data_IF_073887304783
#
_entry.id   IF_073887304783
#
_cell.length_a   1.000
_cell.length_b   1.000
_cell.length_c   1.000
_cell.angle_alpha   90.00
_cell.angle_beta   90.00
_cell.angle_gamma   90.00
#
_symmetry.space_group_name_H-M   'P 1'
#
loop_
_entity.id
_entity.type
_entity.pdbx_description
1 polymer ?
#
# COMPACT_ATOMS: atom_id res chain seq x y z
N UNK A 1 -7.88 15.63 -9.39
CA UNK A 1 -9.24 16.55 -9.27
C UNK A 1 -10.13 15.22 -9.16
N UNK A 2 -11.31 15.16 -8.04
CA UNK A 2 -11.76 13.83 -8.71
C UNK A 2 -13.69 14.60 -8.69
N UNK A 3 -14.44 13.56 -9.30
CA UNK A 3 -15.40 13.86 -9.52
C UNK A 3 -16.37 14.19 -8.00
N UNK A 4 -17.26 14.99 -7.95
CA UNK A 4 -18.11 14.89 -6.79
C UNK A 4 -18.54 13.36 -6.20
N UNK A 5 -18.74 12.42 -7.05
CA UNK A 5 -19.39 11.27 -6.65
C UNK A 5 -18.16 10.09 -6.44
N UNK A 6 -16.75 11.21 -6.43
CA UNK A 6 -15.94 9.75 -6.07
C UNK A 6 -15.15 9.98 -4.95
N UNK A 7 -15.23 9.22 -4.32
CA UNK A 7 -14.51 8.82 -2.46
C UNK A 7 -13.37 8.32 -2.75
N UNK A 8 -12.27 9.45 -2.47
CA UNK A 8 -11.13 9.31 -1.94
C UNK A 8 -10.50 8.62 -0.92
N UNK A 9 -10.30 6.89 -1.20
CA UNK A 9 -9.47 6.20 0.02
C UNK A 9 -8.12 6.42 0.47
N UNK A 10 -7.85 6.46 1.99
CA UNK A 10 -6.60 6.70 2.16
C UNK A 10 -6.09 5.75 3.63
N UNK A 11 -5.64 4.43 3.29
CA UNK A 11 -5.58 3.81 4.76
C UNK A 11 -3.78 3.86 4.76
N UNK A 12 -3.44 4.12 5.90
CA UNK A 12 -2.61 4.25 6.24
C UNK A 12 -2.26 2.22 7.34
N UNK A 13 -1.02 1.90 6.93
CA UNK A 13 -0.51 0.98 7.44
C UNK A 13 -0.16 0.98 8.54
N UNK A 14 -0.30 0.02 9.65
CA UNK A 14 -0.46 -0.34 11.02
C UNK A 14 0.95 -0.86 11.33
N UNK A 15 1.41 -1.18 10.29
CA UNK A 15 2.60 -2.08 10.37
C UNK A 15 3.57 -1.56 9.54
N UNK A 16 4.76 -1.39 10.04
CA UNK A 16 5.92 -0.79 9.65
C UNK A 16 6.93 -1.88 8.27
N UNK A 17 7.43 -1.44 7.77
CA UNK A 17 7.92 -2.24 6.72
C UNK A 17 9.39 -2.45 6.97
N UNK A 18 9.78 -3.38 6.46
CA UNK A 18 11.10 -3.80 6.23
C UNK A 18 11.64 -3.71 5.71
N UNK A 19 13.48 -3.43 5.63
CA UNK A 19 14.59 -3.29 4.55
C UNK A 19 14.61 -4.76 4.17
N UNK A 20 14.39 -5.18 3.00
CA UNK A 20 15.24 -6.34 2.27
C UNK A 20 16.41 -6.28 1.64
N UNK A 21 16.88 -5.14 1.09
CA UNK A 21 17.77 -5.04 0.96
C UNK A 21 18.18 -3.47 1.20
N UNK A 22 19.47 -3.00 1.20
CA UNK A 22 20.11 -2.00 2.00
C UNK A 22 20.59 -1.71 0.75
N UNK A 23 21.56 -1.91 0.02
CA UNK A 23 21.96 -1.70 -1.53
C UNK A 23 20.78 -1.45 -2.56
N UNK A 24 20.58 -0.55 -3.34
CA UNK A 24 19.46 -0.47 -4.44
C UNK A 24 18.31 -0.67 -3.70
N UNK A 25 17.99 0.19 -2.78
CA UNK A 25 16.51 -0.70 -1.50
C UNK A 25 15.40 -0.98 -2.13
N UNK A 26 15.20 -1.83 -1.51
CA UNK A 26 14.08 -2.81 -2.03
C UNK A 26 13.34 -3.05 -0.27
N UNK A 27 12.73 -2.70 -0.11
CA UNK A 27 11.43 -2.97 1.19
C UNK A 27 10.28 -3.46 1.21
N UNK A 28 9.89 -4.33 1.88
CA UNK A 28 8.83 -4.93 2.05
C UNK A 28 8.01 -4.62 3.38
N UNK A 29 6.53 -4.76 3.30
CA UNK A 29 5.46 -4.41 4.22
C UNK A 29 3.83 -4.33 4.37
N UNK A 30 3.25 -4.11 5.15
CA UNK A 30 1.86 -4.50 5.02
C UNK A 30 1.46 -3.07 4.33
N UNK A 31 1.16 -2.64 3.37
CA UNK A 31 0.41 -1.20 2.93
C UNK A 31 -1.14 -1.56 3.28
N UNK A 32 -1.88 -2.29 3.64
CA UNK A 32 -3.41 -2.16 4.42
C UNK A 32 -3.77 -3.74 4.79
N UNK A 33 -4.18 -3.86 6.01
CA UNK A 33 -4.87 -5.06 6.63
C UNK A 33 -6.45 -4.86 7.36
N UNK A 34 -7.02 -5.84 7.09
CA UNK A 34 -8.16 -6.12 7.09
C UNK A 34 -8.33 -5.83 8.84
N UNK A 35 -8.48 -4.32 8.93
CA UNK A 35 -8.73 -3.88 10.30
C UNK A 35 -9.64 -2.08 10.17
N UNK A 36 -10.28 -2.19 11.05
CA UNK A 36 -11.26 -0.59 10.54
C UNK A 36 -9.92 0.30 11.27
N UNK A 37 -9.88 1.23 10.57
CA UNK A 37 -8.62 2.23 10.35
C UNK A 37 -9.68 3.40 10.72
N UNK A 38 -8.53 4.49 11.22
CA UNK A 38 -8.95 5.97 11.66
C UNK A 38 -9.91 6.32 11.23
N UNK A 39 -10.27 6.39 9.82
CA UNK A 39 -11.33 6.91 9.32
C UNK A 39 -12.52 6.09 9.71
N UNK A 40 -13.02 5.12 10.18
CA UNK A 40 -13.95 4.45 10.71
C UNK A 40 -13.77 3.23 8.79
N UNK A 41 -12.84 2.92 8.36
CA UNK A 41 -13.12 2.56 7.32
C UNK A 41 -12.54 0.98 6.94
N UNK A 42 -13.43 -0.05 6.85
CA UNK A 42 -12.32 -1.39 6.78
C UNK A 42 -12.43 -1.81 5.12
N UNK A 43 -11.13 -1.91 4.33
CA UNK A 43 -11.55 -2.98 3.25
C UNK A 43 -11.18 -4.09 3.30
N UNK A 44 -12.23 -5.14 2.76
CA UNK A 44 -12.03 -6.30 3.29
C UNK A 44 -11.16 -7.28 2.15
N UNK A 45 -11.02 -8.68 2.68
CA UNK A 45 -9.38 -8.78 1.87
C UNK A 45 -10.00 -9.52 0.51
N UNK A 46 -11.19 -9.88 0.19
CA UNK A 46 -11.84 -10.11 -0.80
C UNK A 46 -11.59 -8.58 -1.91
N UNK A 47 -11.96 -7.29 -1.63
CA UNK A 47 -11.77 -6.32 -2.32
C UNK A 47 -10.41 -5.91 -2.52
N UNK A 48 -9.71 -5.97 -1.94
CA UNK A 48 -8.03 -5.60 -1.79
C UNK A 48 -7.63 -6.87 -3.04
N UNK A 49 -7.82 -8.07 -2.54
CA UNK A 49 -7.62 -8.97 -3.95
C UNK A 49 -7.76 -8.37 -5.09
N UNK A 50 -9.30 -8.18 -5.21
CA UNK A 50 -9.28 -7.97 -6.53
C UNK A 50 -9.04 -6.37 -7.24
N UNK A 51 -8.29 -5.36 -6.67
CA UNK A 51 -8.14 -4.72 -6.61
C UNK A 51 -6.24 -4.94 -6.69
N UNK A 52 -5.97 -5.43 -5.93
CA UNK A 52 -4.29 -5.76 -6.41
C UNK A 52 -3.64 -6.41 -7.36
N UNK A 53 -5.11 -7.79 -8.01
CA UNK A 53 -5.05 -8.10 -9.01
C UNK A 53 -4.71 -7.28 -10.00
N UNK A 54 -6.09 -6.33 -10.32
CA UNK A 54 -5.93 -5.33 -11.45
C UNK A 54 -4.81 -3.77 -11.40
N UNK A 55 -4.61 -3.91 -10.22
CA UNK A 55 -3.37 -3.20 -10.17
C UNK A 55 -2.16 -3.70 -10.77
N UNK A 56 -1.95 -4.90 -10.25
CA UNK A 56 -0.62 -5.66 -10.97
C UNK A 56 -0.40 -6.15 -11.91
N UNK A 57 -1.50 -5.63 -12.79
CA UNK A 57 -1.47 -6.81 -14.31
C UNK A 57 -1.32 -5.47 -14.93
N UNK A 58 -1.20 -3.62 -14.32
CA UNK A 58 -0.86 -2.87 -15.40
C UNK A 58 0.45 -2.60 -14.93
N UNK A 59 2.01 -2.64 -15.51
CA UNK A 59 3.08 -2.41 -15.10
C UNK A 59 3.39 -1.05 -14.88
N UNK A 60 3.02 0.00 -15.75
CA UNK A 60 2.82 1.51 -15.82
C UNK A 60 2.43 2.10 -14.78
N UNK A 61 1.61 1.58 -14.08
CA UNK A 61 0.62 2.02 -12.54
C UNK A 61 1.03 1.48 -11.80
N UNK A 62 2.72 0.58 -11.12
CA UNK A 62 2.94 0.38 -10.15
C UNK A 62 3.53 1.32 -9.36
N UNK A 63 3.00 2.81 -8.99
CA UNK A 63 3.96 3.55 -8.75
C UNK A 63 4.04 3.64 -7.23
N UNK A 64 4.83 4.03 -6.61
CA UNK A 64 5.07 4.56 -5.79
C UNK A 64 4.98 5.89 -5.07
N UNK A 65 4.86 6.52 -4.59
CA UNK A 65 4.44 8.16 -4.86
C UNK A 65 4.99 8.69 -3.54
N UNK A 66 6.25 9.73 -3.57
CA UNK A 66 6.37 10.59 -2.11
C UNK A 66 5.02 11.25 -1.90
N UNK A 67 5.08 11.06 -0.60
CA UNK A 67 3.84 11.47 0.38
C UNK A 67 2.83 12.75 -0.53
N UNK A 68 2.07 12.11 -0.64
CA UNK A 68 1.12 13.02 -1.59
C UNK A 68 1.52 13.80 -2.66
N UNK A 69 2.91 13.51 -3.32
CA UNK A 69 3.41 14.39 -4.48
C UNK A 69 2.92 13.13 -5.79
N UNK A 70 3.22 13.80 -6.67
CA UNK A 70 3.05 13.18 -8.16
C UNK A 70 4.82 12.71 -7.90
N UNK A 71 5.63 12.37 -7.54
CA UNK A 71 7.06 12.18 -7.64
C UNK A 71 6.93 10.74 -7.43
N UNK A 72 7.22 10.12 -8.41
CA UNK A 72 7.67 8.45 -8.52
C UNK A 72 8.77 8.19 -7.87
N UNK A 73 9.05 7.72 -6.62
CA UNK A 73 9.92 7.60 -6.21
C UNK A 73 10.46 5.69 -5.90
N UNK A 74 9.58 5.08 -6.25
CA UNK A 74 9.91 3.64 -6.68
C UNK A 74 9.12 2.83 -7.23
N UNK A 75 8.44 1.90 -7.48
CA UNK A 75 7.43 0.70 -7.91
C UNK A 75 7.62 -0.25 -6.75
N UNK A 76 5.95 -0.98 -7.21
CA UNK A 76 5.61 -2.51 -6.58
C UNK A 76 6.11 -3.24 -7.56
N UNK A 77 7.03 -4.37 -7.23
CA UNK A 77 7.70 -5.18 -8.08
C UNK A 77 6.31 -6.71 -7.28
N UNK A 78 6.79 -7.59 -8.29
CA UNK A 78 6.08 -9.04 -7.93
C UNK A 78 6.82 -9.74 -6.77
N UNK A 79 8.12 -9.53 -6.87
CA UNK A 79 8.37 -10.47 -5.59
C UNK A 79 10.17 -10.06 -5.55
N UNK A 80 10.74 -10.51 -4.14
CA UNK A 80 11.94 -10.14 -4.05
C UNK A 80 12.75 -11.52 -3.56
N UNK A 81 13.40 -12.45 -3.88
CA UNK A 81 14.21 -12.78 -2.67
C UNK A 81 16.11 -12.68 -2.11
N UNK A 82 15.60 -12.43 -1.20
CA UNK A 82 16.48 -11.86 0.11
C UNK A 82 17.75 -12.82 0.51
N UNK A 83 18.88 -12.12 0.73
CA UNK A 83 20.23 -12.89 1.07
C UNK A 83 19.97 -14.40 1.55
N UNK A 84 18.98 -14.47 2.33
CA UNK A 84 18.75 -16.08 3.37
C UNK A 84 18.16 -16.87 2.55
N UNK A 85 17.56 -16.33 1.32
CA UNK A 85 16.33 -17.57 0.42
C UNK A 85 15.09 -17.00 0.77
N UNK A 86 14.75 -16.27 1.58
CA UNK A 86 12.91 -15.96 1.81
C UNK A 86 12.60 -15.27 0.79
N UNK A 87 11.77 -15.71 -0.13
CA UNK A 87 10.80 -15.23 -1.06
C UNK A 87 9.85 -14.39 -0.57
N UNK A 88 9.95 -13.22 -0.91
CA UNK A 88 9.12 -12.09 -0.31
C UNK A 88 7.82 -11.58 -1.70
N UNK A 89 6.84 -11.67 -1.81
CA UNK A 89 5.66 -11.57 -2.69
C UNK A 89 4.70 -10.25 -2.52
N UNK A 90 4.56 -9.53 -3.67
CA UNK A 90 3.17 -8.89 -3.89
C UNK A 90 1.69 -9.24 -3.58
N UNK A 91 1.23 -9.00 -2.77
CA UNK A 91 -0.33 -9.85 -3.25
C UNK A 91 -1.14 -9.85 -1.87
N UNK A 92 -2.01 -10.33 -1.92
CA UNK A 92 -3.04 -10.45 -0.52
C UNK A 92 -3.08 -11.84 -0.06
N UNK A 93 -3.30 -11.64 1.73
CA UNK A 93 -2.64 -12.97 2.11
C UNK A 93 -3.86 -13.14 3.09
N UNK A 94 -3.71 -13.77 4.45
CA UNK A 94 -4.73 -14.26 5.11
C UNK A 94 -4.88 -12.45 6.04
N UNK A 95 -3.59 -12.04 6.30
CA UNK A 95 -3.70 -10.69 6.92
C UNK A 95 -3.88 -9.11 6.06
N UNK A 96 -3.50 -9.15 5.09
CA UNK A 96 -4.00 -7.73 3.98
C UNK A 96 -2.91 -7.90 2.85
N UNK A 97 -2.99 -6.46 2.06
CA UNK A 97 -1.64 -6.58 1.26
C UNK A 97 -0.31 -6.08 1.70
N UNK A 98 0.55 -7.19 1.09
CA UNK A 98 1.84 -7.46 1.23
C UNK A 98 2.23 -6.17 0.01
N UNK A 99 3.20 -5.49 0.28
CA UNK A 99 4.05 -5.47 -0.92
C UNK A 99 5.33 -5.14 -0.91
N UNK A 100 5.63 -5.25 -2.21
CA UNK A 100 7.25 -5.17 -1.92
C UNK A 100 7.87 -4.12 -3.43
N UNK A 101 8.99 -3.55 -2.64
CA UNK A 101 9.00 -2.13 -3.49
C UNK A 101 10.28 -2.04 -3.55
N UNK A 102 10.88 -1.37 -4.88
CA UNK A 102 11.94 -1.00 -5.54
C UNK A 102 12.02 0.22 -5.07
N UNK A 103 13.13 1.03 -4.88
CA UNK A 103 13.42 2.61 -4.70
C UNK A 103 13.76 2.89 -5.72
N UNK A 104 13.60 4.20 -6.19
CA UNK A 104 14.83 4.72 -7.84
C UNK A 104 15.56 5.53 -6.25
N UNK A 105 16.76 5.33 -7.05
CA UNK A 105 17.70 6.11 -6.35
C UNK A 105 18.75 7.11 -7.35
N UNK A 106 18.03 7.59 -8.54
CA UNK A 106 18.27 8.61 -9.78
C UNK A 106 17.81 10.11 -9.68
N UNK A 107 17.04 10.23 -8.67
CA UNK A 107 16.34 11.63 -8.54
C UNK A 107 16.85 12.07 -6.75
N UNK A 108 16.55 13.38 -6.60
CA UNK A 108 17.10 13.91 -5.29
C UNK A 108 15.85 13.51 -4.25
N UNK A 109 14.73 13.89 -4.95
CA UNK A 109 13.56 12.98 -3.83
C UNK A 109 13.58 11.84 -3.59
N UNK A 110 13.73 10.69 -4.60
CA UNK A 110 13.94 9.59 -4.15
C UNK A 110 15.21 9.35 -3.41
N UNK A 111 16.45 10.27 -3.33
CA UNK A 111 17.38 10.28 -2.45
C UNK A 111 16.80 10.22 -1.11
N UNK A 112 16.56 11.17 -0.98
CA UNK A 112 15.53 11.81 0.44
C UNK A 112 14.69 10.72 0.92
N UNK A 113 13.61 10.42 0.32
CA UNK A 113 13.40 9.40 0.90
C UNK A 113 13.56 8.08 1.39
N UNK A 114 15.01 7.41 0.63
CA UNK A 114 15.71 6.74 0.80
C UNK A 114 16.88 7.04 2.24
N UNK A 115 17.34 7.73 2.18
CA UNK A 115 17.80 8.30 3.69
C UNK A 115 16.63 8.42 4.77
N UNK A 116 15.56 8.85 4.71
CA UNK A 116 14.92 8.42 5.83
C UNK A 116 14.12 7.17 5.84
N UNK A 117 14.34 6.32 5.18
CA UNK A 117 13.62 4.67 5.38
C UNK A 117 15.36 4.23 6.14
N UNK A 118 16.28 4.21 5.69
CA UNK A 118 17.64 3.52 6.61
C UNK A 118 17.49 4.24 7.39
N UNK A 119 17.20 5.68 7.76
CA UNK A 119 17.47 6.11 9.47
C UNK A 119 16.32 5.79 9.89
N UNK A 120 15.28 5.04 9.77
CA UNK A 120 14.01 4.70 10.12
C UNK A 120 12.87 5.91 10.64
N UNK A 121 13.04 7.18 10.11
CA UNK A 121 12.06 8.35 10.21
C UNK A 121 11.00 8.29 9.40
N UNK A 122 10.73 7.03 8.10
CA UNK A 122 10.31 6.64 7.60
C UNK A 122 9.98 5.25 7.48
N UNK A 123 8.57 5.00 7.99
CA UNK A 123 8.44 3.54 8.28
C UNK A 123 6.89 2.82 7.83
N UNK A 124 6.15 2.91 7.19
CA UNK A 124 5.27 2.94 6.92
C UNK A 124 4.50 3.50 5.28
N UNK A 125 4.02 2.44 4.92
CA UNK A 125 3.27 2.87 3.19
C UNK A 125 1.85 3.08 3.68
N UNK A 126 1.15 4.14 2.68
CA UNK A 126 -0.50 4.71 2.74
C UNK A 126 -0.88 3.97 1.57
N UNK A 127 -1.69 3.67 1.00
CA UNK A 127 -2.63 3.03 -0.25
C UNK A 127 -3.54 4.42 -0.25
N UNK A 128 -3.38 4.39 -1.68
CA UNK A 128 -3.98 5.75 -2.40
C UNK A 128 -5.14 5.15 -2.97
N UNK A 129 -6.40 5.52 -3.56
CA UNK A 129 -7.55 4.55 -4.55
C UNK A 129 -8.76 5.54 -4.24
N UNK A 130 -9.35 4.73 -4.66
CA UNK A 130 -11.12 5.06 -5.02
C UNK A 130 -11.99 4.29 -4.49
N UNK A 131 -12.82 4.60 -3.27
CA UNK A 131 -13.92 3.47 -3.35
C UNK A 131 -14.89 3.53 -4.11
N UNK A 132 -15.55 2.07 -5.02
CA UNK A 132 -16.74 2.22 -5.79
C UNK A 132 -17.91 1.55 -4.99
N UNK A 133 -17.62 0.97 -4.02
CA UNK A 133 -18.42 0.10 -3.20
C UNK A 133 -18.55 0.32 -1.77
N UNK A 134 -19.33 1.00 -0.88
CA UNK A 134 -18.89 1.33 0.17
C UNK A 134 -20.06 1.13 0.86
N UNK A 135 -20.27 0.08 2.05
CA UNK A 135 -21.97 0.21 2.96
C UNK A 135 -21.67 -0.01 4.79
N UNK A 136 -22.33 1.09 5.15
CA UNK A 136 -22.02 1.41 6.29
C UNK A 136 -22.87 -0.03 7.12
N UNK A 137 -21.98 -0.49 8.01
CA UNK A 137 -22.08 -2.24 9.20
C UNK A 137 -22.07 -1.79 10.86
N UNK A 138 -22.73 -2.43 11.44
CA UNK A 138 -22.38 -2.76 12.40
C UNK A 138 -22.12 -4.21 12.92
N UNK A 139 -20.93 -3.98 14.12
CA UNK A 139 -20.41 -5.14 14.75
C UNK A 139 -20.43 -5.24 15.81
N UNK A 140 -19.90 -6.20 17.11
CA UNK A 140 -19.74 -6.01 18.07
C UNK A 140 -18.70 -5.45 18.43
N UNK A 141 -17.68 -5.95 17.49
CA UNK A 141 -15.96 -6.06 17.56
C UNK A 141 -15.51 -4.42 17.22
N UNK A 142 -16.43 -4.03 15.97
CA UNK A 142 -16.09 -2.40 15.48
C UNK A 142 -17.10 -1.56 15.85
N UNK A 143 -18.10 -1.68 16.40
CA UNK A 143 -19.51 -0.99 16.64
C UNK A 143 -19.96 -0.43 15.06
N UNK A 144 -20.05 0.75 14.53
CA UNK A 144 -20.38 1.60 13.34
C UNK A 144 -19.35 1.88 12.67
N UNK A 145 -19.17 1.08 11.30
CA UNK A 145 -17.92 1.79 10.46
C UNK A 145 -18.25 1.21 9.10
N UNK A 146 -16.95 1.75 8.32
CA UNK A 146 -18.03 1.35 6.70
C UNK A 146 -17.02 0.26 6.04
N UNK A 147 -17.84 -0.76 5.69
CA UNK A 147 -17.14 -1.54 4.70
C UNK A 147 -17.07 -1.30 3.53
N UNK A 148 -15.77 -0.66 2.66
CA UNK A 148 -15.23 -0.81 1.16
C UNK A 148 -15.32 -2.45 1.07
N UNK A 149 -16.20 -2.82 -0.13
CA UNK A 149 -16.35 -3.76 -0.83
C UNK A 149 -15.98 -3.49 -2.35
N UNK A 150 -15.71 -2.76 -2.97
CA UNK A 150 -14.93 -2.54 -4.19
C UNK A 150 -14.21 -1.45 -4.29
N UNK A 151 -12.85 -1.04 -4.94
CA UNK A 151 -12.03 -0.42 -5.20
C UNK A 151 -10.93 -0.02 -5.78
N UNK A 152 -10.79 0.46 -6.35
CA UNK A 152 -9.75 0.69 -7.00
C UNK A 152 -8.21 1.28 -6.74
N UNK A 153 -7.16 0.72 -6.90
CA UNK A 153 -5.88 1.67 -6.11
C UNK A 153 -5.33 2.12 -6.93
N UNK A 154 -4.89 3.58 -6.60
CA UNK A 154 -4.13 4.05 -7.57
C UNK A 154 -2.23 4.83 -7.21
#
# INVERSE_FOLDING_TARGET
MFAEQEVLIRQESSSDFTILKSDNLVIGGYASIEIVDKQNDLITLEALEKAVKDFMSEKSYRNVMSNHSNVQVGEVIEQYRDSNGTLHKTGVDGVGFYVVIKMRDDIEKAKEINRGIRKGTLRSFSIGGQAISKRERKSEEYGEYNEIDSLELH
#
